data_IF_448917165177
#
_entry.id   IF_448917165177
#
_cell.length_a   1.000
_cell.length_b   1.000
_cell.length_c   1.000
_cell.angle_alpha   90.00
_cell.angle_beta   90.00
_cell.angle_gamma   90.00
#
_symmetry.space_group_name_H-M   'P 1'
#
loop_
_entity.id
_entity.type
_entity.pdbx_description
1 polymer ?
#
# COMPACT_ATOMS: atom_id res chain seq x y z
N UNK A 1 -0.80 24.60 -11.16
CA UNK A 1 -0.14 25.90 -10.44
C UNK A 1 -0.89 25.98 -8.79
N UNK A 2 -0.31 25.65 -7.51
CA UNK A 2 -0.91 25.53 -6.32
C UNK A 2 -1.27 26.92 -5.66
N UNK A 3 -2.85 27.22 -6.13
CA UNK A 3 -3.56 28.40 -5.39
C UNK A 3 -3.66 28.35 -3.96
N UNK A 4 -3.55 28.44 -3.41
CA UNK A 4 -3.81 28.47 -1.41
C UNK A 4 -4.73 29.84 -1.27
N UNK A 5 -5.78 29.04 -1.00
CA UNK A 5 -7.32 29.98 -1.30
C UNK A 5 -7.57 30.69 -0.09
N UNK A 6 -7.67 31.43 1.08
CA UNK A 6 -8.47 31.17 2.12
C UNK A 6 -9.91 32.01 1.99
N UNK A 7 -10.73 31.49 2.66
CA UNK A 7 -12.40 32.29 2.75
C UNK A 7 -12.22 33.26 3.99
N UNK A 8 -12.08 34.36 3.45
CA UNK A 8 -12.13 35.82 4.58
C UNK A 8 -13.52 35.56 5.50
N UNK A 9 -14.51 35.62 4.62
CA UNK A 9 -16.00 35.01 5.84
C UNK A 9 -16.22 34.43 6.58
N UNK A 10 -15.21 32.85 6.07
CA UNK A 10 -15.52 31.62 7.25
C UNK A 10 -14.06 31.38 7.90
N UNK A 11 -12.88 31.84 7.66
CA UNK A 11 -11.27 32.25 8.45
C UNK A 11 -11.36 32.66 9.71
N UNK A 12 -11.67 32.33 11.05
CA UNK A 12 -11.69 32.51 12.46
C UNK A 12 -9.89 32.82 12.48
N UNK A 13 -9.06 33.13 12.04
CA UNK A 13 -7.87 33.65 12.53
C UNK A 13 -7.17 32.32 13.34
N UNK A 14 -7.93 31.18 13.70
CA UNK A 14 -7.15 30.39 14.48
C UNK A 14 -5.55 29.96 14.61
N UNK A 15 -5.53 30.36 13.14
CA UNK A 15 -3.83 29.58 13.29
C UNK A 15 -3.21 28.31 12.82
N UNK A 16 -4.54 27.14 12.98
CA UNK A 16 -3.94 25.79 13.05
C UNK A 16 -3.50 25.63 11.74
N UNK A 17 -3.93 26.09 10.78
CA UNK A 17 -3.36 25.77 8.95
C UNK A 17 -1.94 26.42 8.94
N UNK A 18 -1.04 26.98 9.82
CA UNK A 18 0.14 27.40 9.82
C UNK A 18 0.51 26.65 10.91
N UNK A 19 0.41 26.07 11.96
CA UNK A 19 0.82 25.26 13.04
C UNK A 19 1.10 23.75 11.91
N UNK A 20 0.58 23.35 11.29
CA UNK A 20 0.35 22.17 10.72
C UNK A 20 1.08 21.76 9.64
N UNK A 21 0.92 22.88 8.98
CA UNK A 21 2.39 22.68 7.47
C UNK A 21 3.68 22.74 7.43
N UNK A 22 3.71 21.34 7.43
CA UNK A 22 5.05 20.39 7.46
C UNK A 22 6.18 21.36 6.38
N UNK A 23 5.65 21.71 5.51
CA UNK A 23 6.37 22.49 4.30
C UNK A 23 6.10 24.31 5.25
N UNK A 24 6.05 24.39 6.12
CA UNK A 24 6.51 25.48 6.89
C UNK A 24 5.72 27.06 5.80
N UNK A 25 5.17 26.95 4.97
CA UNK A 25 5.12 27.76 3.58
C UNK A 25 3.69 28.63 4.06
N UNK A 26 2.86 28.44 5.44
CA UNK A 26 1.45 29.31 5.57
C UNK A 26 2.19 30.19 6.89
N UNK A 27 2.09 31.57 6.81
CA UNK A 27 2.78 32.52 7.50
C UNK A 27 0.86 33.20 7.95
N UNK A 28 1.52 33.48 9.40
CA UNK A 28 0.62 34.74 9.94
C UNK A 28 1.65 35.82 10.35
N UNK A 29 1.02 37.36 9.90
CA UNK A 29 1.81 38.07 10.17
C UNK A 29 2.02 38.28 11.84
N UNK A 30 0.30 38.36 12.63
CA UNK A 30 0.49 38.69 13.94
C UNK A 30 -0.67 37.58 14.52
N UNK A 31 -0.91 37.52 15.75
CA UNK A 31 -1.98 36.94 16.24
C UNK A 31 -3.22 37.55 15.74
N UNK A 32 -3.93 36.58 14.96
CA UNK A 32 -5.20 37.05 15.02
C UNK A 32 -5.54 37.74 13.44
N UNK A 33 -4.33 37.72 12.73
CA UNK A 33 -4.18 37.61 11.25
C UNK A 33 -4.68 36.61 10.53
N UNK A 34 -4.58 36.88 9.32
CA UNK A 34 -5.17 35.81 8.20
C UNK A 34 -4.27 35.17 7.89
N UNK A 35 -3.88 33.80 7.50
CA UNK A 35 -2.84 33.35 7.27
C UNK A 35 -2.68 33.25 5.73
N UNK A 36 -1.57 33.67 5.49
CA UNK A 36 -1.14 33.41 4.02
C UNK A 36 0.09 32.97 3.39
N UNK A 37 0.14 32.15 1.92
CA UNK A 37 1.39 31.54 1.64
C UNK A 37 2.79 32.58 1.36
N UNK A 38 3.41 32.56 2.39
CA UNK A 38 4.92 32.75 1.98
C UNK A 38 5.51 33.04 0.66
N UNK A 39 6.39 33.91 0.33
CA UNK A 39 6.52 34.17 -1.30
C UNK A 39 7.56 32.81 -1.28
N UNK A 40 7.05 32.08 -2.47
CA UNK A 40 7.78 31.20 -2.87
C UNK A 40 7.42 29.97 -2.42
N UNK A 41 6.48 30.00 -1.73
CA UNK A 41 5.45 28.73 -0.82
C UNK A 41 5.26 27.94 -1.87
N UNK A 42 4.40 28.32 -2.78
CA UNK A 42 4.11 27.29 -4.44
C UNK A 42 4.59 26.37 -4.73
N UNK A 43 6.05 26.63 -4.70
CA UNK A 43 6.89 26.08 -5.42
C UNK A 43 7.22 24.97 -3.93
N UNK A 44 8.02 25.27 -2.99
CA UNK A 44 7.83 24.64 -1.80
C UNK A 44 6.84 23.59 -1.05
N UNK A 45 5.34 24.40 -1.37
CA UNK A 45 4.56 23.54 -0.59
C UNK A 45 4.19 21.88 -1.42
N UNK A 46 4.25 20.98 -0.87
CA UNK A 46 4.11 19.25 -1.23
C UNK A 46 3.01 18.84 -1.39
N UNK A 47 1.43 20.07 -1.45
CA UNK A 47 0.34 19.19 -2.02
C UNK A 47 -0.15 18.53 -1.07
N UNK A 48 -0.28 18.63 0.87
CA UNK A 48 -0.63 17.27 1.46
C UNK A 48 -1.88 17.94 1.79
N UNK A 49 -2.74 18.50 1.39
CA UNK A 49 -3.82 19.05 2.12
C UNK A 49 -4.02 19.34 3.59
N UNK A 50 -3.02 19.47 4.74
CA UNK A 50 -2.84 19.20 5.84
C UNK A 50 -3.71 21.00 6.67
N UNK A 51 -3.49 21.58 5.59
CA UNK A 51 -4.21 22.95 5.63
C UNK A 51 -5.75 22.94 5.99
N UNK A 52 -5.99 21.98 4.97
CA UNK A 52 -7.57 22.06 4.34
C UNK A 52 -8.26 21.59 5.08
N UNK A 53 -7.64 19.95 6.01
CA UNK A 53 -8.20 19.40 6.48
C UNK A 53 -8.48 19.29 8.15
N UNK A 54 -7.27 20.57 9.03
CA UNK A 54 -7.64 20.75 10.00
C UNK A 54 -8.16 21.89 10.28
N UNK A 55 -8.52 22.77 9.14
CA UNK A 55 -9.20 23.79 9.56
C UNK A 55 -10.92 23.47 10.05
N UNK A 56 -10.83 24.13 11.20
CA UNK A 56 -12.17 23.60 11.96
C UNK A 56 -13.29 24.87 11.15
N UNK A 57 -13.46 25.49 10.36
CA UNK A 57 -14.43 25.99 9.03
C UNK A 57 -14.25 25.65 8.04
N UNK A 58 -13.61 24.97 7.71
CA UNK A 58 -13.32 25.02 6.09
C UNK A 58 -13.32 25.91 5.50
N UNK A 59 -12.75 27.25 5.94
CA UNK A 59 -11.99 28.06 4.87
C UNK A 59 -10.73 28.17 4.28
N UNK A 60 -9.98 26.78 4.14
CA UNK A 60 -8.71 26.90 3.67
C UNK A 60 -9.22 25.82 2.43
N UNK A 61 -8.80 26.57 0.94
CA UNK A 61 -8.95 25.37 -0.48
C UNK A 61 -7.33 25.34 -0.69
N UNK A 62 -7.20 24.58 -1.90
CA UNK A 62 -6.13 24.44 -2.51
C UNK A 62 -7.11 24.10 -4.12
N UNK A 63 -5.76 24.47 -4.90
CA UNK A 63 -5.93 24.05 -6.42
C UNK A 63 -6.13 22.80 -6.72
N UNK A 64 -6.11 21.74 -5.95
CA UNK A 64 -5.80 20.07 -5.83
C UNK A 64 -7.21 19.97 -4.68
N UNK A 65 -8.07 20.35 -3.42
CA UNK A 65 -8.84 20.04 -2.91
C UNK A 65 -9.32 21.19 -2.35
N UNK A 66 -10.50 20.84 -1.86
CA UNK A 66 -11.66 21.67 -1.92
C UNK A 66 -12.21 21.06 0.20
N UNK A 67 -12.42 22.36 0.57
CA UNK A 67 -12.89 20.98 2.00
C UNK A 67 -14.33 20.80 1.51
N UNK A 68 -15.05 21.37 0.99
CA UNK A 68 -16.55 20.51 0.60
C UNK A 68 -16.27 19.14 -0.23
N UNK A 69 -15.03 18.78 -0.92
CA UNK A 69 -14.75 17.58 -1.04
C UNK A 69 -14.16 16.03 -0.37
N UNK A 70 -13.49 17.45 0.87
CA UNK A 70 -12.78 16.66 1.95
C UNK A 70 -13.79 15.66 2.57
N UNK A 71 -14.02 14.77 2.76
CA UNK A 71 -15.48 13.79 4.29
C UNK A 71 -14.87 14.29 5.22
N UNK A 72 -15.71 14.77 6.14
CA UNK A 72 -16.00 15.32 7.78
C UNK A 72 -15.09 13.88 8.12
N UNK A 73 -14.12 13.65 9.21
CA UNK A 73 -14.10 12.28 10.22
C UNK A 73 -15.49 12.45 11.12
N UNK A 74 -15.90 10.99 11.21
CA UNK A 74 -17.09 11.05 11.90
C UNK A 74 -16.82 10.12 12.91
N UNK A 75 -16.66 10.73 14.22
CA UNK A 75 -16.07 10.01 15.37
C UNK A 75 -17.31 8.41 15.93
N UNK A 76 -18.49 8.34 15.18
CA UNK A 76 -18.98 7.85 15.28
C UNK A 76 -18.72 6.47 14.23
N UNK A 77 -17.51 6.42 13.44
CA UNK A 77 -17.01 5.67 12.44
C UNK A 77 -15.88 4.97 12.58
N UNK A 78 -14.93 5.73 13.81
CA UNK A 78 -13.69 5.67 14.32
C UNK A 78 -14.07 4.26 15.55
N UNK A 79 -13.05 3.42 15.24
CA UNK A 79 -12.67 2.24 16.10
C UNK A 79 -12.36 2.80 17.07
N UNK A 80 -12.79 1.75 18.58
CA UNK A 80 -11.66 2.07 19.92
C UNK A 80 -10.79 1.20 19.55
N UNK A 81 -9.76 1.78 20.73
CA UNK A 81 -8.69 1.16 20.60
C UNK A 81 -8.41 -0.26 20.59
N UNK A 82 -9.73 -0.41 21.24
CA UNK A 82 -9.98 -2.45 21.80
C UNK A 82 -10.01 -3.30 20.20
N UNK A 83 -11.19 -2.17 19.33
CA UNK A 83 -11.10 -2.82 18.48
C UNK A 83 -10.53 -2.92 17.20
N UNK A 84 -9.14 -1.99 17.13
CA UNK A 84 -8.24 -1.41 16.35
C UNK A 84 -7.25 -2.70 17.05
N UNK A 85 -6.68 -2.92 18.09
CA UNK A 85 -5.97 -4.45 18.72
C UNK A 85 -6.42 -5.33 18.08
N UNK A 86 -7.13 -5.67 18.43
CA UNK A 86 -8.12 -6.88 18.04
C UNK A 86 -8.37 -7.30 16.06
N UNK A 87 -8.45 -6.22 15.34
CA UNK A 87 -8.81 -6.26 14.03
C UNK A 87 -6.99 -6.14 13.49
N UNK A 88 -6.39 -5.77 14.06
CA UNK A 88 -4.48 -5.86 13.75
C UNK A 88 -3.95 -7.20 13.90
N UNK A 89 -4.48 -7.56 15.44
CA UNK A 89 -3.85 -8.76 15.72
C UNK A 89 -4.89 -10.36 15.37
N UNK A 90 -6.15 -10.24 14.69
CA UNK A 90 -6.92 -11.21 14.20
C UNK A 90 -6.47 -11.53 13.02
N UNK A 91 -6.00 -10.49 12.03
CA UNK A 91 -5.61 -10.29 10.47
C UNK A 91 -4.86 -11.90 10.29
N UNK A 92 -4.84 -12.92 9.10
CA UNK A 92 -3.89 -13.56 8.95
C UNK A 92 -3.82 -13.41 7.85
N UNK A 93 -2.18 -13.67 7.02
CA UNK A 93 -2.16 -14.13 5.86
C UNK A 93 -2.54 -15.22 5.26
N UNK A 94 -3.55 -15.47 4.35
CA UNK A 94 -4.55 -15.93 3.66
C UNK A 94 -3.78 -16.60 2.74
N UNK A 95 -3.39 -18.04 2.39
CA UNK A 95 -2.87 -18.81 1.16
C UNK A 95 -3.74 -19.96 1.16
N UNK A 96 -4.80 -20.16 1.15
CA UNK A 96 -6.00 -20.77 0.46
C UNK A 96 -7.37 -20.41 0.03
N UNK A 97 -7.39 -20.21 -1.29
CA UNK A 97 -8.82 -19.01 -1.58
C UNK A 97 -9.40 -19.99 -2.22
N UNK A 98 -10.89 -19.65 -2.68
CA UNK A 98 -12.09 -20.09 -3.05
C UNK A 98 -11.91 -19.90 -4.46
N UNK A 99 -12.60 -20.46 -4.92
CA UNK A 99 -12.13 -20.35 -6.85
C UNK A 99 -13.22 -19.17 -7.47
N UNK A 100 -13.83 -18.92 -6.96
CA UNK A 100 -14.84 -17.48 -7.08
C UNK A 100 -13.48 -16.72 -7.37
N UNK A 101 -14.00 -15.37 -7.97
CA UNK A 101 -13.47 -14.68 -8.26
C UNK A 101 -13.47 -13.18 -7.71
N UNK A 102 -12.67 -12.55 -6.99
CA UNK A 102 -12.85 -10.88 -6.53
C UNK A 102 -13.42 -9.90 -7.40
N UNK A 103 -14.51 -9.69 -7.69
CA UNK A 103 -14.98 -8.53 -8.71
C UNK A 103 -14.41 -7.59 -8.56
N UNK A 104 -13.75 -6.49 -9.83
CA UNK A 104 -13.64 -5.91 -10.31
C UNK A 104 -13.23 -4.32 -9.12
N UNK A 105 -14.78 -3.97 -8.96
CA UNK A 105 -15.25 -2.53 -8.13
C UNK A 105 -14.42 -2.98 -6.88
N UNK A 106 -14.81 -4.40 -6.57
CA UNK A 106 -14.20 -4.44 -4.92
C UNK A 106 -12.34 -4.19 -4.88
N UNK A 107 -11.48 -5.08 -5.98
CA UNK A 107 -10.29 -4.92 -6.12
C UNK A 107 -9.93 -3.42 -6.08
N UNK A 108 -11.14 -2.20 -7.34
CA UNK A 108 -10.60 -1.13 -7.02
C UNK A 108 -10.73 -0.12 -5.96
N UNK A 109 -11.92 -0.15 -5.40
CA UNK A 109 -12.11 -0.12 -3.53
C UNK A 109 -10.91 -0.10 -2.14
N UNK A 110 -10.37 -1.41 -2.98
CA UNK A 110 -9.14 -1.50 -2.31
C UNK A 110 -8.44 -0.95 -2.38
N UNK A 111 -7.87 -0.66 -3.70
CA UNK A 111 -6.83 0.30 -3.95
C UNK A 111 -7.09 1.65 -3.60
N UNK A 112 -8.39 1.95 -3.82
CA UNK A 112 -8.64 3.31 -3.38
C UNK A 112 -8.64 3.41 -2.03
N UNK A 113 -8.93 2.60 -1.39
CA UNK A 113 -8.60 2.85 0.14
C UNK A 113 -7.09 2.77 0.48
N UNK A 114 -6.51 1.87 0.11
CA UNK A 114 -5.25 1.67 -0.25
C UNK A 114 -3.95 3.18 -0.40
N UNK A 115 -4.52 4.04 -1.23
CA UNK A 115 -4.32 5.03 -1.36
C UNK A 115 -3.89 6.60 -0.75
N UNK A 116 -4.89 5.79 0.30
CA UNK A 116 -4.69 7.05 1.53
C UNK A 116 -3.40 6.43 2.50
N UNK A 117 -2.61 5.87 2.13
CA UNK A 117 -1.12 5.39 2.74
C UNK A 117 -0.32 6.52 2.69
N UNK A 118 0.30 6.63 3.72
CA UNK A 118 1.01 7.97 4.06
C UNK A 118 2.50 7.83 3.08
N UNK A 119 2.89 9.01 1.98
CA UNK A 119 4.12 8.66 0.98
C UNK A 119 5.16 10.03 1.33
N UNK A 120 6.37 9.58 1.72
CA UNK A 120 7.33 10.63 1.62
C UNK A 120 7.22 11.76 1.07
N UNK A 121 7.41 13.21 1.02
CA UNK A 121 6.88 14.15 1.09
C UNK A 121 5.32 14.47 -0.19
N UNK A 122 4.28 13.63 0.31
CA UNK A 122 3.14 13.17 -0.36
C UNK A 122 3.01 13.38 -1.58
N UNK A 123 4.31 12.82 -2.08
CA UNK A 123 4.72 12.52 -3.62
C UNK A 123 3.42 11.31 -4.21
N UNK A 124 2.68 11.02 -3.10
CA UNK A 124 2.50 9.26 -3.95
C UNK A 124 2.47 8.88 -5.04
N UNK A 125 3.75 7.97 -5.02
CA UNK A 125 4.57 7.58 -5.98
C UNK A 125 4.05 6.21 -6.33
N UNK A 126 3.20 5.57 -5.59
CA UNK A 126 2.56 4.12 -5.82
C UNK A 126 1.46 4.36 -6.93
N UNK A 127 2.26 3.47 -7.94
CA UNK A 127 0.89 2.96 -8.95
C UNK A 127 0.83 0.97 -8.71
N UNK A 128 -0.50 0.75 -9.41
CA UNK A 128 -0.78 -0.80 -9.52
C UNK A 128 -0.91 -1.58 -10.43
N UNK A 129 -0.52 -2.45 -10.31
CA UNK A 129 -0.67 -3.89 -11.61
C UNK A 129 -1.97 -4.47 -11.12
N UNK A 130 -2.43 -4.74 -11.26
CA UNK A 130 -3.14 -6.07 -10.80
C UNK A 130 -3.99 -6.80 -12.26
N UNK A 131 -3.40 -7.93 -12.11
CA UNK A 131 -3.95 -9.40 -13.05
C UNK A 131 -4.95 -10.21 -11.79
N UNK A 132 -6.58 -10.08 -12.69
CA UNK A 132 -7.23 -10.48 -12.51
C UNK A 132 -7.57 -11.95 -13.05
N UNK A 133 -7.13 -12.36 -13.95
CA UNK A 133 -7.11 -13.64 -13.95
C UNK A 133 -6.53 -14.63 -13.72
N UNK A 134 -7.30 -15.28 -13.25
CA UNK A 134 -6.47 -16.80 -12.31
C UNK A 134 -5.26 -17.41 -13.14
N UNK A 135 -5.88 -17.90 -14.70
CA UNK A 135 -4.95 -18.59 -15.50
C UNK A 135 -3.52 -17.84 -15.56
N UNK A 136 -3.47 -16.50 -15.75
CA UNK A 136 -2.64 -15.44 -15.81
C UNK A 136 -1.42 -15.82 -14.50
N UNK A 137 -2.35 -15.34 -13.51
CA UNK A 137 -1.42 -15.71 -12.01
C UNK A 137 -1.32 -16.76 -11.82
N UNK A 138 -1.43 -18.18 -12.47
CA UNK A 138 -0.59 -19.60 -12.76
C UNK A 138 0.65 -19.48 -13.66
N UNK A 139 0.26 -18.70 -14.86
CA UNK A 139 0.90 -18.52 -15.64
C UNK A 139 2.13 -17.91 -15.25
N UNK A 140 2.24 -16.73 -14.49
CA UNK A 140 3.67 -16.33 -13.90
C UNK A 140 4.05 -16.90 -12.49
N UNK A 141 3.17 -18.01 -12.09
CA UNK A 141 3.45 -18.49 -11.11
C UNK A 141 4.18 -19.72 -11.75
N UNK A 142 4.14 -20.29 -12.98
CA UNK A 142 5.01 -21.22 -13.56
C UNK A 142 6.13 -20.61 -14.09
N UNK A 143 6.10 -19.47 -14.99
CA UNK A 143 7.61 -18.73 -14.87
C UNK A 143 8.13 -18.81 -13.74
N UNK A 144 7.91 -18.34 -12.54
CA UNK A 144 8.97 -18.25 -11.57
C UNK A 144 9.18 -19.93 -10.94
N UNK A 145 8.48 -21.06 -10.72
CA UNK A 145 9.06 -22.39 -10.35
C UNK A 145 10.17 -22.47 -11.52
N UNK A 146 10.20 -22.49 -13.16
CA UNK A 146 10.92 -22.30 -14.45
C UNK A 146 12.01 -21.69 -13.95
N UNK A 147 12.36 -20.57 -13.51
CA UNK A 147 13.40 -19.94 -13.10
C UNK A 147 13.85 -20.31 -11.72
N UNK A 148 13.41 -21.35 -11.14
CA UNK A 148 13.55 -21.62 -9.65
C UNK A 148 14.48 -23.15 -9.88
N UNK A 149 13.77 -23.72 -10.93
CA UNK A 149 14.46 -24.83 -11.57
C UNK A 149 15.59 -24.61 -12.31
N UNK A 150 16.06 -23.44 -13.05
CA UNK A 150 17.72 -23.20 -13.82
C UNK A 150 18.63 -22.94 -12.10
N UNK A 151 17.93 -22.28 -11.52
CA UNK A 151 18.59 -21.88 -10.35
C UNK A 151 19.10 -23.35 -9.69
N UNK A 152 18.40 -23.97 -9.73
CA UNK A 152 18.68 -24.76 -9.00
C UNK A 152 19.86 -25.52 -9.28
N UNK A 153 19.67 -26.09 -10.53
CA UNK A 153 20.96 -26.57 -11.38
C UNK A 153 22.06 -26.06 -10.76
N UNK A 154 22.42 -24.38 -11.30
CA UNK A 154 23.74 -23.92 -11.31
C UNK A 154 24.74 -23.58 -9.98
N UNK A 155 24.03 -24.34 -8.92
CA UNK A 155 24.58 -24.18 -7.93
C UNK A 155 24.53 -25.45 -6.52
N UNK A 156 24.61 -26.48 -7.44
CA UNK A 156 24.27 -28.05 -6.30
C UNK A 156 25.09 -27.95 -5.03
N UNK A 157 24.29 -27.57 -3.80
CA UNK A 157 24.95 -28.19 -2.21
C UNK A 157 24.74 -26.68 -1.08
N UNK A 158 24.03 -25.99 -1.82
CA UNK A 158 23.83 -24.97 -1.04
C UNK A 158 22.26 -25.13 0.35
N UNK A 159 22.23 -24.53 1.04
CA UNK A 159 21.11 -24.70 1.58
C UNK A 159 20.10 -24.29 1.18
N UNK A 160 20.04 -22.71 0.21
CA UNK A 160 19.24 -21.83 -0.58
C UNK A 160 18.48 -22.99 -1.94
N UNK A 161 19.50 -23.06 -2.31
CA UNK A 161 19.42 -24.38 -3.55
C UNK A 161 18.70 -25.32 -2.64
N UNK A 162 18.45 -25.81 -1.68
CA UNK A 162 17.84 -27.06 -1.18
C UNK A 162 16.09 -26.23 -0.75
N UNK A 163 15.91 -25.36 -0.68
CA UNK A 163 14.46 -24.49 -0.54
C UNK A 163 13.76 -24.29 -2.28
N UNK A 164 14.54 -24.18 -2.75
CA UNK A 164 14.33 -24.07 -4.24
C UNK A 164 14.16 -25.27 -4.68
N UNK A 165 14.68 -26.45 -4.72
CA UNK A 165 14.37 -27.97 -4.87
C UNK A 165 12.55 -28.05 -4.60
N UNK A 166 13.02 -27.90 -3.18
CA UNK A 166 11.52 -28.52 -2.68
C UNK A 166 10.56 -27.88 -3.22
N UNK A 167 10.67 -26.10 -3.30
CA UNK A 167 9.31 -25.28 -3.80
C UNK A 167 8.74 -26.22 -5.51
N UNK A 168 10.44 -26.61 -6.07
CA UNK A 168 10.00 -26.85 -7.84
C UNK A 168 9.25 -28.74 -7.08
N UNK A 169 10.01 -29.01 -6.34
CA UNK A 169 8.96 -30.52 -5.85
C UNK A 169 7.94 -30.16 -5.79
N UNK A 170 7.16 -29.79 -4.96
CA UNK A 170 6.18 -29.16 -4.36
C UNK A 170 5.11 -28.98 -5.90
N UNK A 171 5.90 -28.14 -6.81
CA UNK A 171 4.77 -27.44 -7.79
C UNK A 171 4.79 -28.70 -8.63
N UNK A 172 5.84 -30.09 -8.66
CA UNK A 172 5.73 -31.23 -9.34
C UNK A 172 4.86 -31.98 -8.98
N UNK A 173 4.18 -31.71 -7.78
CA UNK A 173 3.49 -32.78 -7.33
C UNK A 173 1.80 -31.74 -7.26
N UNK A 174 2.01 -31.13 -7.83
CA UNK A 174 0.57 -30.16 -8.11
C UNK A 174 0.36 -29.25 -6.90
N UNK A 175 1.13 -28.54 -5.83
CA UNK A 175 1.38 -27.76 -5.19
C UNK A 175 1.63 -26.90 -5.30
N UNK A 176 0.80 -26.07 -5.63
CA UNK A 176 1.36 -24.66 -5.84
C UNK A 176 1.38 -23.59 -4.81
N UNK A 177 2.70 -23.71 -4.65
CA UNK A 177 3.29 -23.12 -3.13
C UNK A 177 3.94 -21.65 -3.34
N UNK A 178 3.76 -20.55 -4.79
CA UNK A 178 4.11 -19.80 -4.61
C UNK A 178 2.59 -18.66 -4.76
N UNK A 179 2.12 -19.53 -6.02
CA UNK A 179 0.70 -18.13 -5.91
C UNK A 179 -0.54 -18.96 -5.19
N UNK A 180 -0.26 -19.87 -4.82
CA UNK A 180 -1.27 -20.82 -3.38
C UNK A 180 -2.77 -20.84 -4.40
N UNK A 181 -2.76 -20.84 -5.67
CA UNK A 181 -4.64 -20.69 -6.19
C UNK A 181 -5.04 -19.37 -5.64
N UNK A 182 -4.22 -18.29 -5.78
CA UNK A 182 -4.93 -17.68 -5.20
C UNK A 182 -5.82 -16.74 -6.69
N UNK A 183 -6.92 -16.24 -6.89
CA UNK A 183 -7.67 -15.80 -8.42
C UNK A 183 -6.70 -14.13 -8.34
N UNK A 184 -6.26 -13.53 -7.96
CA UNK A 184 -5.64 -12.48 -8.10
C UNK A 184 -4.06 -12.03 -7.53
N UNK A 185 -3.51 -11.39 -8.32
CA UNK A 185 -2.24 -10.47 -8.13
C UNK A 185 -2.11 -9.33 -8.09
N UNK A 186 -2.13 -8.38 -6.98
CA UNK A 186 -1.91 -6.73 -7.13
C UNK A 186 -0.29 -6.46 -6.72
N UNK A 187 0.85 -5.69 -7.55
CA UNK A 187 1.64 -5.51 -7.68
C UNK A 187 1.64 -4.05 -7.62
N UNK A 188 2.67 -3.57 -6.46
CA UNK A 188 2.81 -2.58 -6.26
C UNK A 188 3.96 -1.90 -7.17
N UNK A 189 4.02 -0.76 -7.87
CA UNK A 189 5.64 -0.74 -8.49
C UNK A 189 5.42 0.79 -8.45
N UNK A 190 6.58 1.52 -8.49
CA UNK A 190 6.96 2.98 -8.41
C UNK A 190 8.15 3.20 -9.13
N UNK A 191 8.75 4.73 -9.89
CA UNK A 191 10.15 4.90 -10.06
C UNK A 191 10.79 4.81 -9.44
N UNK A 192 11.75 4.37 -9.86
CA UNK A 192 13.21 3.32 -9.46
C UNK A 192 14.26 4.73 -8.62
N UNK A 193 13.79 5.72 -9.23
CA UNK A 193 14.65 7.02 -8.97
C UNK A 193 14.52 7.83 -7.52
N UNK A 194 13.00 7.81 -6.91
CA UNK A 194 12.74 7.76 -5.54
C UNK A 194 12.94 6.94 -4.52
N UNK A 195 13.85 7.58 -3.98
CA UNK A 195 14.73 6.92 -2.71
C UNK A 195 13.60 6.21 -1.37
N UNK A 196 12.53 6.75 -1.67
CA UNK A 196 11.42 6.03 -0.49
C UNK A 196 10.28 5.09 -1.51
N UNK A 197 10.31 5.01 -2.63
CA UNK A 197 9.60 4.27 -3.53
C UNK A 197 9.09 2.55 -2.50
N UNK A 198 10.43 1.98 -2.33
CA UNK A 198 9.76 0.73 -1.69
C UNK A 198 9.23 0.77 0.25
N UNK A 199 9.65 1.85 0.06
CA UNK A 199 8.86 1.96 1.85
C UNK A 199 7.60 2.46 1.26
N UNK A 200 6.98 3.55 0.55
CA UNK A 200 6.32 3.65 0.34
C UNK A 200 5.28 2.63 -0.35
N UNK A 201 5.71 1.92 -1.06
CA UNK A 201 4.82 0.88 -1.61
C UNK A 201 4.54 -0.27 -0.83
N UNK A 202 5.36 -0.55 0.21
CA UNK A 202 5.26 -1.45 1.68
C UNK A 202 4.25 -1.11 2.31
N UNK A 203 4.01 0.44 3.25
CA UNK A 203 3.14 1.03 3.44
C UNK A 203 1.66 0.79 3.04
N UNK A 204 1.57 1.18 1.54
CA UNK A 204 0.49 1.08 0.53
C UNK A 204 -0.07 -0.25 0.58
N UNK A 205 0.95 -1.36 0.50
CA UNK A 205 0.55 -2.76 0.37
C UNK A 205 0.06 -3.30 1.84
N UNK A 206 0.15 -2.22 2.61
CA UNK A 206 -0.30 -2.77 4.33
C UNK A 206 -1.41 -2.17 4.65
N UNK A 207 -1.67 -1.27 3.93
CA UNK A 207 -3.39 -0.62 3.88
C UNK A 207 -4.42 -1.31 3.19
N UNK A 208 -3.42 -1.73 2.12
CA UNK A 208 -4.51 -2.88 0.89
C UNK A 208 -4.94 -3.88 2.02
N UNK A 209 -3.79 -4.69 2.56
CA UNK A 209 -3.91 -6.15 3.61
C UNK A 209 -5.03 -5.68 4.70
N UNK A 210 -4.89 -4.53 5.13
CA UNK A 210 -5.79 -4.32 6.45
C UNK A 210 -6.93 -4.17 5.93
N UNK A 211 -7.21 -3.43 4.44
CA UNK A 211 -8.42 -3.25 4.20
C UNK A 211 -9.22 -4.60 3.35
N UNK A 212 -8.19 -5.33 2.62
CA UNK A 212 -8.69 -6.79 2.34
C UNK A 212 -9.22 -7.52 3.48
N UNK A 213 -8.53 -7.26 4.44
CA UNK A 213 -9.38 -8.27 5.70
C UNK A 213 -10.82 -7.64 6.26
N UNK A 214 -11.03 -5.91 6.01
CA UNK A 214 -11.86 -5.80 6.26
C UNK A 214 -13.31 -5.71 5.65
N UNK A 215 -12.59 -6.21 4.20
CA UNK A 215 -13.94 -6.07 3.70
C UNK A 215 -14.33 -7.78 3.11
N UNK A 216 -13.68 -9.00 4.12
CA UNK A 216 -14.23 -10.51 4.47
C UNK A 216 -13.28 -10.80 3.26
N UNK A 217 -12.14 -9.94 2.57
CA UNK A 217 -11.08 -11.15 1.42
C UNK A 217 -10.03 -11.31 2.72
N UNK A 218 -9.26 -11.70 1.82
CA UNK A 218 -8.08 -12.55 1.99
C UNK A 218 -7.03 -11.74 1.25
N UNK A 219 -5.59 -11.74 1.79
CA UNK A 219 -4.57 -10.97 1.29
C UNK A 219 -3.42 -12.17 1.99
N UNK A 220 -2.29 -11.98 0.89
CA UNK A 220 -1.40 -12.17 1.63
C UNK A 220 0.34 -12.08 0.61
N UNK A 221 1.15 -11.17 1.24
CA UNK A 221 2.84 -10.74 0.72
C UNK A 221 2.77 -12.04 -0.24
N UNK A 222 3.54 -11.88 -1.45
CA UNK A 222 3.91 -12.83 -2.17
C UNK A 222 5.89 -12.75 -2.79
N UNK A 223 6.28 -12.79 -1.51
CA UNK A 223 7.69 -12.76 -1.62
C UNK A 223 8.56 -13.38 -2.43
N UNK A 224 8.13 -14.87 -2.64
CA UNK A 224 8.65 -15.79 -3.36
C UNK A 224 8.65 -14.92 -4.89
N UNK A 225 7.01 -14.65 -5.22
CA UNK A 225 7.00 -14.07 -6.74
C UNK A 225 7.73 -12.66 -6.98
N UNK A 226 7.85 -11.28 -5.77
CA UNK A 226 8.65 -10.35 -5.83
C UNK A 226 9.79 -10.74 -6.31
N UNK A 227 10.82 -11.60 -5.32
CA UNK A 227 12.65 -11.74 -5.37
C UNK A 227 12.26 -12.38 -6.96
N UNK A 228 11.79 -13.35 -7.32
CA UNK A 228 12.13 -14.03 -8.35
C UNK A 228 11.67 -12.90 -9.85
N UNK A 229 10.69 -12.39 -9.56
CA UNK A 229 10.50 -10.86 -10.54
C UNK A 229 11.87 -10.27 -11.12
N UNK A 230 11.96 -9.68 -9.73
CA UNK A 230 13.19 -8.88 -9.46
C UNK A 230 14.44 -9.36 -10.20
N UNK A 231 14.64 -10.51 -10.25
CA UNK A 231 16.17 -11.60 -10.82
C UNK A 231 15.54 -11.64 -12.04
N UNK A 232 14.16 -12.10 -12.89
CA UNK A 232 13.83 -12.45 -13.99
C UNK A 232 13.66 -11.47 -15.08
N UNK A 233 14.47 -11.18 -16.29
CA UNK A 233 14.03 -10.18 -17.15
C UNK A 233 12.54 -10.54 -18.18
N UNK A 234 12.34 -11.93 -17.72
CA UNK A 234 11.26 -12.93 -18.50
C UNK A 234 9.88 -12.13 -18.21
N UNK A 235 10.05 -12.35 -16.54
CA UNK A 235 8.91 -11.76 -15.72
C UNK A 235 8.41 -10.51 -15.71
N UNK A 236 9.37 -9.43 -15.86
CA UNK A 236 9.73 -8.40 -15.89
C UNK A 236 9.02 -7.85 -17.27
N UNK A 237 9.63 -8.34 -18.45
CA UNK A 237 8.81 -8.21 -19.46
C UNK A 237 7.13 -8.37 -19.19
N UNK A 238 6.54 -9.95 -19.28
CA UNK A 238 5.58 -9.97 -18.70
C UNK A 238 4.58 -9.17 -18.25
N UNK A 239 5.27 -8.81 -16.93
CA UNK A 239 4.52 -7.51 -16.07
C UNK A 239 4.47 -6.17 -17.12
N UNK A 240 4.80 -5.73 -18.12
CA UNK A 240 5.12 -4.40 -18.61
C UNK A 240 5.13 -3.75 -18.09
N UNK A 241 5.73 -3.12 -16.87
CA UNK A 241 5.80 -2.33 -15.47
C UNK A 241 6.59 -0.72 -17.11
N UNK A 242 6.19 0.04 -16.54
CA UNK A 242 7.40 1.58 -17.24
C UNK A 242 7.85 1.09 -17.20
N UNK A 243 9.06 1.80 -17.99
CA UNK A 243 10.88 1.30 -18.16
C UNK A 243 11.20 1.28 -16.76
N UNK A 244 10.99 2.75 -16.35
CA UNK A 244 11.86 3.60 -15.07
C UNK A 244 11.28 3.31 -13.87
N UNK A 245 10.31 2.33 -14.12
CA UNK A 245 9.58 1.43 -12.68
C UNK A 245 9.88 0.19 -12.35
N UNK A 246 10.10 -0.25 -10.75
CA UNK A 246 10.34 -1.41 -10.38
C UNK A 246 9.16 -2.32 -9.34
N UNK A 247 9.16 -3.32 -9.17
CA UNK A 247 7.92 -3.81 -8.11
C UNK A 247 8.74 -3.54 -6.84
N UNK A 248 7.94 -3.39 -6.09
CA UNK A 248 8.34 -3.37 -4.74
C UNK A 248 7.50 -4.15 -3.88
N UNK A 249 6.55 -4.76 -4.31
CA UNK A 249 5.81 -5.21 -3.72
C UNK A 249 4.71 -6.51 -4.15
N UNK A 250 4.65 -7.37 -3.79
CA UNK A 250 3.09 -8.45 -4.68
C UNK A 250 2.27 -8.89 -3.65
N UNK A 251 1.40 -9.32 -4.23
CA UNK A 251 -0.05 -9.52 -2.80
C UNK A 251 -0.63 -10.33 -3.69
N UNK A 252 -1.07 -11.63 -3.32
CA UNK A 252 -2.21 -12.38 -3.50
C UNK A 252 -2.99 -12.35 -2.83
N UNK A 253 -4.38 -12.08 -3.80
CA UNK A 253 -6.11 -11.34 -2.88
C UNK A 253 -7.13 -12.59 -3.38
N UNK A 254 -7.78 -12.79 -2.70
CA UNK A 254 -8.92 -13.45 -2.98
C UNK A 254 -10.02 -13.70 -1.63
N UNK A 255 -11.05 -14.36 -2.12
CA UNK A 255 -11.66 -15.00 -0.94
C UNK A 255 -11.73 -16.53 -0.21
N UNK A 256 -11.01 -16.22 0.90
CA UNK A 256 -10.56 -16.97 2.13
C UNK A 256 -11.51 -18.38 1.69
N UNK A 257 -10.82 -19.35 2.07
CA UNK A 257 -11.73 -20.70 2.09
C UNK A 257 -12.15 -21.01 3.23
N UNK A 258 -11.15 -20.95 4.22
CA UNK A 258 -11.28 -21.22 5.54
C UNK A 258 -11.41 -19.82 6.65
N UNK A 259 -11.68 -19.69 7.64
CA UNK A 259 -11.66 -19.03 8.76
C UNK A 259 -11.57 -19.05 9.91
N UNK A 260 -10.41 -18.58 10.31
CA UNK A 260 -9.62 -18.01 11.77
C UNK A 260 -10.22 -18.01 12.62
N UNK A 261 -10.29 -18.48 13.94
CA UNK A 261 -11.48 -18.91 15.02
C UNK A 261 -10.45 -18.06 16.11
N UNK A 262 -9.22 -18.13 16.14
CA UNK A 262 -8.16 -17.64 17.34
C UNK A 262 -7.17 -16.75 16.61
N UNK A 263 -7.04 -16.06 17.96
CA UNK A 263 -5.85 -14.99 17.59
C UNK A 263 -4.21 -15.86 17.89
N UNK A 264 -3.35 -16.46 17.36
CA UNK A 264 -1.72 -17.13 17.60
C UNK A 264 -1.17 -16.42 18.42
N UNK A 265 -0.33 -17.17 19.31
CA UNK A 265 0.35 -16.10 20.36
C UNK A 265 1.68 -15.85 19.25
N UNK A 266 2.34 -14.64 19.85
CA UNK A 266 3.92 -14.11 19.00
C UNK A 266 4.38 -14.39 20.03
N UNK A 267 5.31 -14.16 19.52
CA UNK A 267 6.63 -13.96 20.48
C UNK A 267 7.05 -12.52 20.70
N UNK A 268 7.17 -12.38 22.43
CA UNK A 268 7.09 -11.24 22.97
C UNK A 268 8.18 -10.45 22.63
N UNK A 269 8.05 -8.98 22.62
CA UNK A 269 9.26 -8.39 21.68
C UNK A 269 10.36 -7.93 22.33
N UNK A 270 11.91 -7.85 22.05
CA UNK A 270 13.03 -7.56 22.88
C UNK A 270 12.43 -5.59 23.00
N UNK A 271 12.94 -5.43 23.87
CA UNK A 271 12.53 -4.12 24.01
C UNK A 271 13.44 -3.18 25.06
N UNK A 272 14.47 -2.85 24.79
CA UNK A 272 16.01 -1.60 25.49
C UNK A 272 15.23 -0.15 25.26
N UNK A 273 15.41 0.12 26.99
CA UNK A 273 15.05 1.48 27.51
C UNK A 273 16.53 2.36 27.70
N UNK A 274 16.54 3.28 26.90
CA UNK A 274 17.39 4.32 27.53
C UNK A 274 17.02 5.78 27.57
#
# INVERSE_FOLDING_TARGET
>A
MSVFVVDTEECNSCGMCSAECPAGVIFIAERGAMPYLAPGGEWRCINCGHCVAVCPRGALSRGTMKPEECVPISKKLLPTAEQVEHFLKSRRSIRVYKEKPVKREVLTRLIDIARYAPSGANVQPVQWLVIEDSKEVKRLGRMVIDWMRSMAGEAPGQAETSQLKLIVAAWDLGMDVVMRGAPHLIVAHAHRGFGLSQVDCCIALTYLELAAYSLGLGACWNGFFQMVAAASPAIMEALALPEDHRLYGAMLVGHPKYRYRRIPLKKEPTIVWR
#
